data_IF_364495872826
#
_entry.id   IF_364495872826
#
_cell.length_a   1.000
_cell.length_b   1.000
_cell.length_c   1.000
_cell.angle_alpha   90.00
_cell.angle_beta   90.00
_cell.angle_gamma   90.00
#
_symmetry.space_group_name_H-M   'P 1'
#
loop_
_entity.id
_entity.type
_entity.pdbx_description
1 polymer ?
#
# COMPACT_ATOMS: atom_id res chain seq x y z
N UNK A 1 -15.02 80.87 61.76
CA UNK A 1 -13.69 81.07 61.16
C UNK A 1 -13.04 80.48 60.27
N UNK A 2 -11.99 81.15 59.09
CA UNK A 2 -11.53 80.57 58.51
C UNK A 2 -11.70 79.86 57.06
N UNK A 3 -11.89 80.26 56.25
CA UNK A 3 -11.33 80.54 55.00
C UNK A 3 -10.60 78.93 54.64
N UNK A 4 -10.81 79.01 53.01
CA UNK A 4 -10.42 79.38 52.08
C UNK A 4 -11.73 78.68 50.74
N UNK A 5 -11.82 79.96 49.59
CA UNK A 5 -12.32 79.72 48.38
C UNK A 5 -11.81 79.20 47.28
N UNK A 6 -12.50 78.27 46.35
CA UNK A 6 -12.60 77.82 44.97
C UNK A 6 -11.68 78.19 43.83
N UNK A 7 -11.63 77.52 42.57
CA UNK A 7 -11.85 77.59 41.74
C UNK A 7 -12.51 76.55 41.00
N UNK A 8 -14.04 76.81 40.08
CA UNK A 8 -14.47 76.57 39.11
C UNK A 8 -13.65 76.00 38.05
N UNK A 9 -14.45 74.99 36.79
CA UNK A 9 -15.74 75.36 35.81
C UNK A 9 -16.30 74.18 34.58
N UNK A 10 -17.09 74.61 34.60
CA UNK A 10 -18.30 73.87 34.05
C UNK A 10 -18.12 72.70 32.69
N UNK A 11 -18.92 72.04 32.89
CA UNK A 11 -19.61 71.39 31.79
C UNK A 11 -20.03 71.70 30.97
N UNK A 12 -19.91 71.59 29.33
CA UNK A 12 -20.24 71.42 28.02
C UNK A 12 -20.35 70.76 26.87
N UNK A 13 -21.45 70.03 27.00
CA UNK A 13 -21.31 69.19 25.63
C UNK A 13 -22.24 69.56 24.07
N UNK A 14 -21.33 69.75 23.31
CA UNK A 14 -22.15 69.70 21.76
C UNK A 14 -21.25 68.83 21.07
N UNK A 15 -21.93 68.31 19.81
CA UNK A 15 -21.31 67.48 18.73
C UNK A 15 -20.11 67.36 18.13
N UNK A 16 -19.28 66.65 17.46
CA UNK A 16 -18.74 66.87 16.56
C UNK A 16 -18.72 65.18 15.80
N UNK A 17 -18.88 65.20 14.58
CA UNK A 17 -18.92 63.43 14.40
C UNK A 17 -17.82 63.04 13.74
N UNK A 18 -17.13 61.78 14.04
CA UNK A 18 -16.16 61.54 13.20
C UNK A 18 -16.45 60.20 12.55
N UNK A 19 -16.35 59.71 11.04
CA UNK A 19 -16.50 59.07 10.52
C UNK A 19 -15.43 57.72 10.55
N UNK A 20 -16.45 56.64 11.05
CA UNK A 20 -14.98 55.61 11.10
C UNK A 20 -15.04 54.49 9.66
N UNK A 21 -14.21 55.01 8.86
CA UNK A 21 -14.21 53.86 7.64
C UNK A 21 -13.99 52.24 8.41
N UNK A 22 -15.49 51.38 7.98
CA UNK A 22 -15.46 50.19 7.71
C UNK A 22 -14.26 49.66 6.78
N UNK A 23 -12.95 49.15 7.00
CA UNK A 23 -12.42 47.81 6.46
C UNK A 23 -12.98 46.98 6.52
N UNK A 24 -13.48 46.84 5.80
CA UNK A 24 -14.13 44.55 5.84
C UNK A 24 -12.54 44.17 5.69
N UNK A 25 -12.11 43.39 7.17
CA UNK A 25 -11.25 42.13 6.85
C UNK A 25 -11.96 41.34 5.69
N UNK A 26 -11.54 40.81 5.41
CA UNK A 26 -12.41 38.91 4.33
C UNK A 26 -11.78 38.03 5.58
N UNK A 27 -12.76 37.43 6.17
CA UNK A 27 -13.21 36.47 7.08
C UNK A 27 -11.99 35.20 6.95
N UNK A 28 -10.76 35.21 7.21
CA UNK A 28 -9.23 34.23 7.93
C UNK A 28 -10.02 33.11 8.24
N UNK A 29 -11.29 32.93 9.13
CA UNK A 29 -12.41 31.92 9.65
C UNK A 29 -12.12 30.46 8.88
N UNK A 30 -13.01 31.06 7.44
CA UNK A 30 -13.36 29.73 6.91
C UNK A 30 -12.41 29.18 6.25
N UNK A 31 -11.06 29.79 6.32
CA UNK A 31 -10.04 28.88 5.82
C UNK A 31 -9.39 28.23 6.91
N UNK A 32 -8.58 29.02 8.23
CA UNK A 32 -8.50 28.06 9.19
C UNK A 32 -9.30 26.66 9.58
N UNK A 33 -10.49 27.06 9.23
CA UNK A 33 -11.79 25.43 9.72
C UNK A 33 -11.58 24.25 8.59
N UNK A 34 -11.22 25.27 7.70
CA UNK A 34 -10.85 23.85 6.45
C UNK A 34 -9.74 23.09 6.53
N UNK A 35 -8.56 23.81 7.06
CA UNK A 35 -7.36 23.52 7.49
C UNK A 35 -7.36 22.54 8.55
N UNK A 36 -8.17 22.92 9.86
CA UNK A 36 -8.37 21.93 10.68
C UNK A 36 -9.15 20.89 10.87
N UNK A 37 -9.60 20.89 10.05
CA UNK A 37 -10.56 19.72 9.67
C UNK A 37 -9.21 18.88 8.71
N UNK A 38 -8.61 19.44 8.06
CA UNK A 38 -7.75 18.60 7.05
C UNK A 38 -6.52 17.58 8.07
N UNK A 39 -5.99 18.75 9.03
CA UNK A 39 -4.99 18.35 9.95
C UNK A 39 -6.06 17.16 11.31
N UNK A 40 -6.86 17.52 11.43
CA UNK A 40 -7.95 16.43 12.24
C UNK A 40 -7.36 15.35 12.42
N UNK A 41 -7.06 14.67 11.22
CA UNK A 41 -7.28 13.34 10.94
C UNK A 41 -5.43 12.79 10.29
N UNK A 42 -5.15 13.87 10.81
CA UNK A 42 -3.33 13.27 10.75
C UNK A 42 -2.70 12.52 11.76
N UNK A 43 -2.43 11.71 11.78
CA UNK A 43 -1.71 10.88 13.07
C UNK A 43 -0.70 10.53 13.06
N UNK A 44 0.09 12.03 13.83
CA UNK A 44 1.79 11.72 13.83
C UNK A 44 2.41 10.47 14.24
N UNK A 45 1.14 9.66 15.34
CA UNK A 45 1.61 8.43 15.88
C UNK A 45 2.13 6.84 14.74
N UNK A 46 1.18 7.37 13.86
CA UNK A 46 1.75 6.54 12.95
C UNK A 46 2.98 6.58 11.65
N UNK A 47 3.88 7.33 12.22
CA UNK A 47 5.28 7.55 11.72
C UNK A 47 6.27 6.46 12.38
N UNK A 48 5.56 5.45 12.71
CA UNK A 48 6.81 4.50 13.50
C UNK A 48 7.54 4.01 12.82
N UNK A 49 9.30 3.70 13.30
CA UNK A 49 9.95 3.24 11.87
C UNK A 49 9.63 1.80 11.70
N UNK A 50 10.19 1.25 10.32
CA UNK A 50 9.18 0.66 9.32
C UNK A 50 10.11 -1.11 10.55
N UNK A 51 8.91 -1.90 9.95
CA UNK A 51 8.97 -3.39 10.31
C UNK A 51 10.75 -3.74 10.61
N UNK A 52 11.49 -4.43 11.51
CA UNK A 52 12.67 -4.84 11.05
C UNK A 52 12.34 -6.39 10.47
N UNK A 53 11.81 -6.86 10.42
CA UNK A 53 11.36 -8.19 9.34
C UNK A 53 9.78 -8.06 9.03
N UNK A 54 9.15 -8.63 7.58
CA UNK A 54 7.80 -9.67 7.76
C UNK A 54 8.15 -10.82 6.98
N UNK A 55 7.66 -11.76 7.46
CA UNK A 55 7.48 -12.96 6.72
C UNK A 55 5.92 -13.14 6.32
N UNK A 56 5.63 -13.44 5.34
CA UNK A 56 4.58 -13.40 4.78
C UNK A 56 3.80 -14.72 5.00
N UNK A 57 4.29 -16.01 5.04
CA UNK A 57 3.95 -17.37 5.18
C UNK A 57 3.83 -17.34 6.85
N UNK A 58 4.22 -16.39 7.12
CA UNK A 58 3.79 -16.06 9.42
C UNK A 58 2.99 -15.52 9.41
N UNK A 59 1.51 -15.77 10.21
CA UNK A 59 0.69 -15.32 10.43
C UNK A 59 1.17 -14.54 12.01
N UNK A 60 1.74 -13.64 12.04
CA UNK A 60 1.97 -13.12 13.63
C UNK A 60 1.63 -12.23 14.05
N UNK A 61 0.59 -11.33 13.12
CA UNK A 61 -0.57 -10.39 13.78
C UNK A 61 -2.15 -11.41 12.85
N UNK A 62 -3.06 -10.58 13.95
CA UNK A 62 -4.12 -10.42 13.36
C UNK A 62 -4.61 -9.52 11.48
N UNK A 63 -4.98 -10.58 10.33
CA UNK A 63 -5.75 -9.52 9.48
C UNK A 63 -7.09 -9.06 9.52
N UNK A 64 -7.74 -9.60 10.75
CA UNK A 64 -9.20 -9.48 10.40
C UNK A 64 -9.90 -8.65 9.77
N UNK A 65 -9.33 -7.28 10.13
CA UNK A 65 -9.47 -5.55 9.38
C UNK A 65 -9.38 -6.42 7.82
N UNK A 66 -8.27 -6.67 7.46
CA UNK A 66 -8.45 -6.59 6.08
C UNK A 66 -9.36 -7.98 5.61
N UNK A 67 -9.90 -9.09 5.77
CA UNK A 67 -10.51 -9.80 5.69
C UNK A 67 -11.75 -9.22 5.84
N UNK A 68 -12.48 -8.50 6.81
CA UNK A 68 -13.78 -7.53 6.98
C UNK A 68 -14.16 -7.18 6.18
N UNK A 69 -12.54 -5.79 5.59
CA UNK A 69 -12.83 -4.86 4.49
C UNK A 69 -13.29 -5.51 3.06
N UNK A 70 -12.04 -6.78 2.48
CA UNK A 70 -12.02 -7.34 1.42
C UNK A 70 -13.39 -7.85 1.31
N UNK A 71 -13.84 -9.16 1.66
CA UNK A 71 -14.49 -10.13 1.69
C UNK A 71 -16.44 -9.53 0.52
N UNK A 72 -16.70 -8.34 0.67
CA UNK A 72 -17.49 -7.46 -0.27
C UNK A 72 -17.02 -7.52 -1.65
N UNK A 73 -15.59 -7.52 -2.33
CA UNK A 73 -14.89 -7.12 -3.03
C UNK A 73 -14.18 -7.72 -3.79
N UNK A 74 -14.58 -9.47 -2.97
CA UNK A 74 -13.54 -10.61 -4.03
C UNK A 74 -13.86 -11.95 -2.85
N UNK A 75 -12.84 -12.92 -3.37
CA UNK A 75 -12.85 -14.65 -2.77
C UNK A 75 -11.30 -14.30 -1.78
N UNK A 76 -11.73 -15.24 -0.59
CA UNK A 76 -10.86 -15.67 0.21
C UNK A 76 -9.95 -17.02 -0.25
N UNK A 77 -9.71 -16.83 0.14
CA UNK A 77 -8.86 -19.10 -0.37
C UNK A 77 -7.59 -19.34 0.18
N UNK A 78 -8.44 -20.12 1.31
CA UNK A 78 -7.68 -20.98 1.94
C UNK A 78 -6.60 -22.27 1.65
N UNK A 79 -4.95 -21.63 1.65
CA UNK A 79 -4.08 -22.27 0.86
C UNK A 79 -3.29 -23.10 1.73
N UNK A 80 -2.46 -23.99 1.28
CA UNK A 80 -1.09 -23.87 1.89
C UNK A 80 0.05 -23.51 1.59
N UNK A 81 1.22 -23.06 2.35
CA UNK A 81 2.26 -22.52 1.82
C UNK A 81 3.02 -23.21 0.31
N UNK A 82 2.75 -24.75 0.11
CA UNK A 82 3.15 -25.37 -1.29
C UNK A 82 2.34 -24.87 -2.42
N UNK A 83 1.03 -24.30 -1.93
CA UNK A 83 -0.04 -23.76 -3.06
C UNK A 83 1.34 -22.62 -3.73
N UNK A 84 1.81 -21.80 -2.52
CA UNK A 84 2.24 -20.60 -3.17
C UNK A 84 3.60 -20.88 -3.92
N UNK A 85 4.53 -22.02 -3.35
CA UNK A 85 5.58 -22.29 -3.89
C UNK A 85 5.65 -23.21 -5.39
N UNK A 86 4.85 -23.96 -5.50
CA UNK A 86 4.21 -24.40 -6.87
C UNK A 86 3.98 -23.35 -7.72
N UNK A 87 2.96 -22.18 -7.66
CA UNK A 87 3.06 -21.14 -8.21
C UNK A 87 3.99 -20.14 -8.43
N UNK A 88 4.81 -20.30 -7.71
CA UNK A 88 6.37 -19.30 -7.89
C UNK A 88 7.44 -20.24 -8.17
N UNK A 89 7.32 -21.59 -8.76
CA UNK A 89 8.40 -22.59 -8.59
C UNK A 89 9.80 -22.10 -9.78
N UNK A 90 8.87 -21.08 -10.81
CA UNK A 90 9.77 -20.82 -12.02
C UNK A 90 10.90 -19.58 -12.10
N UNK A 91 10.55 -19.00 -10.94
CA UNK A 91 11.85 -18.06 -10.00
C UNK A 91 13.18 -18.84 -9.43
N UNK A 92 14.58 -18.28 -9.69
CA UNK A 92 15.71 -18.64 -9.78
C UNK A 92 15.83 -18.07 -8.07
N UNK A 93 14.88 -18.59 -6.84
CA UNK A 93 14.71 -17.73 -5.53
C UNK A 93 15.17 -18.95 -4.81
N UNK A 94 16.20 -20.12 -4.32
CA UNK A 94 16.42 -20.55 -3.32
C UNK A 94 16.59 -19.62 -2.38
N UNK A 95 15.44 -19.42 -1.81
CA UNK A 95 15.81 -18.89 -0.40
C UNK A 95 16.33 -19.71 0.87
N UNK A 96 17.25 -19.50 0.70
CA UNK A 96 18.97 -20.50 1.57
C UNK A 96 18.11 -20.52 3.07
N UNK A 97 17.42 -20.30 3.24
CA UNK A 97 16.65 -20.90 4.62
C UNK A 97 15.58 -22.07 4.78
N UNK A 98 15.97 -22.96 4.81
CA UNK A 98 15.59 -24.86 5.01
C UNK A 98 14.12 -24.14 5.38
N UNK A 99 13.44 -25.33 5.34
CA UNK A 99 11.93 -25.67 5.39
C UNK A 99 11.90 -25.95 7.10
N UNK A 100 12.55 -25.62 8.12
CA UNK A 100 12.79 -26.15 9.24
C UNK A 100 11.98 -26.14 10.37
N UNK A 101 11.08 -25.46 9.79
CA UNK A 101 9.97 -24.86 11.33
C UNK A 101 8.48 -24.78 10.25
N UNK A 102 7.81 -24.83 9.85
CA UNK A 102 6.42 -25.12 9.39
C UNK A 102 5.90 -26.19 9.72
N UNK A 103 4.99 -26.07 10.73
CA UNK A 103 4.32 -27.50 10.99
C UNK A 103 3.08 -27.18 9.79
N UNK A 104 2.87 -28.40 9.36
CA UNK A 104 2.49 -28.89 8.09
C UNK A 104 0.77 -28.33 7.82
N UNK A 105 0.58 -27.71 8.84
CA UNK A 105 -0.72 -27.35 9.35
C UNK A 105 -1.41 -26.31 9.53
N UNK A 106 -0.32 -24.93 9.20
CA UNK A 106 -0.51 -23.29 8.95
C UNK A 106 -0.96 -23.36 7.55
N UNK A 107 -2.36 -23.24 7.22
CA UNK A 107 -3.41 -22.32 6.30
C UNK A 107 -2.93 -21.01 6.19
N UNK A 108 -2.82 -20.54 4.81
CA UNK A 108 -2.64 -19.35 4.61
C UNK A 108 -4.18 -19.00 3.87
N UNK A 109 -4.35 -17.23 4.13
CA UNK A 109 -5.65 -16.86 3.45
C UNK A 109 -5.21 -16.04 2.46
N UNK A 110 -5.88 -16.33 1.18
CA UNK A 110 -5.13 -15.09 0.16
C UNK A 110 -7.07 -14.43 -0.82
N UNK A 111 -6.37 -13.19 -1.20
CA UNK A 111 -7.33 -12.76 -1.52
C UNK A 111 -7.32 -12.45 -3.25
N UNK A 112 -8.54 -12.77 -3.59
CA UNK A 112 -8.63 -13.04 -5.44
C UNK A 112 -9.83 -11.70 -5.36
N UNK A 113 -9.36 -10.55 -6.13
CA UNK A 113 -10.58 -9.25 -6.34
C UNK A 113 -11.56 -9.65 -7.57
N UNK A 114 -12.47 -9.54 -7.33
CA UNK A 114 -13.62 -9.32 -8.49
C UNK A 114 -13.50 -8.31 -9.52
N UNK A 115 -12.83 -8.52 -10.29
CA UNK A 115 -12.43 -7.56 -11.23
C UNK A 115 -12.29 -8.20 -13.13
N UNK A 116 -12.54 -6.86 -13.80
CA UNK A 116 -12.28 -7.58 -14.90
C UNK A 116 -11.06 -8.14 -15.51
N UNK A 117 -11.28 -8.93 -16.62
CA UNK A 117 -10.31 -10.28 -17.01
C UNK A 117 -8.73 -9.39 -17.56
N UNK A 118 -8.60 -8.03 -18.21
CA UNK A 118 -7.29 -7.23 -18.70
C UNK A 118 -6.85 -6.68 -17.07
N UNK A 119 -7.62 -6.93 -15.89
CA UNK A 119 -7.14 -5.90 -14.92
C UNK A 119 -5.78 -6.69 -14.23
N UNK A 120 -4.77 -5.83 -13.67
CA UNK A 120 -3.82 -6.38 -13.07
C UNK A 120 -3.20 -5.47 -11.62
N UNK A 121 -2.99 -5.94 -10.71
CA UNK A 121 -2.41 -4.70 -9.79
C UNK A 121 -1.70 -3.85 -10.34
N UNK A 122 -2.04 -2.45 -9.94
CA UNK A 122 -1.16 -1.32 -10.30
C UNK A 122 -1.45 -0.70 -11.93
N UNK A 123 -2.45 -1.46 -11.99
CA UNK A 123 -3.04 -0.57 -13.37
C UNK A 123 -3.55 0.48 -13.47
N UNK A 124 -5.08 0.62 -12.31
CA UNK A 124 -6.03 1.53 -12.32
C UNK A 124 -5.37 2.60 -10.76
N UNK A 125 -5.14 3.83 -11.29
CA UNK A 125 -4.68 4.44 -10.57
C UNK A 125 -3.71 5.41 -10.98
N UNK A 126 -2.63 6.04 -10.67
CA UNK A 126 -1.83 7.26 -10.70
C UNK A 126 -0.53 6.97 -9.61
N UNK A 127 1.17 7.27 -10.07
CA UNK A 127 2.02 7.26 -9.62
C UNK A 127 2.41 8.99 -8.98
N UNK A 128 2.29 9.21 -7.52
CA UNK A 128 2.83 10.51 -6.90
C UNK A 128 4.35 10.06 -6.44
N UNK A 129 4.93 11.30 -6.31
CA UNK A 129 6.16 11.67 -6.07
C UNK A 129 6.11 12.24 -4.62
N UNK A 130 6.61 11.62 -3.78
CA UNK A 130 6.73 11.81 -2.21
C UNK A 130 8.23 11.44 -1.59
N UNK A 131 8.32 12.23 -0.65
CA UNK A 131 9.56 11.98 0.49
C UNK A 131 9.58 10.62 1.19
N UNK A 132 8.99 9.57 0.49
CA UNK A 132 9.09 8.08 0.43
C UNK A 132 9.72 7.50 -1.01
N UNK A 133 9.44 8.28 -2.20
CA UNK A 133 9.38 7.73 -3.11
C UNK A 133 8.35 8.02 -3.95
N UNK A 134 8.21 6.70 -4.56
CA UNK A 134 7.22 6.63 -6.02
C UNK A 134 6.35 6.11 -5.21
N UNK A 135 4.78 6.92 -4.94
CA UNK A 135 3.56 6.12 -4.28
C UNK A 135 2.65 5.79 -4.91
N UNK A 136 2.26 4.74 -4.68
CA UNK A 136 0.79 4.09 -5.57
C UNK A 136 -0.22 4.79 -5.08
N UNK A 137 -1.21 5.60 -5.96
CA UNK A 137 -2.55 6.17 -5.53
C UNK A 137 -3.53 5.48 -6.53
N UNK A 138 -4.39 4.30 -6.20
CA UNK A 138 -5.22 3.55 -6.65
C UNK A 138 -6.70 4.22 -6.57
N UNK A 139 -7.25 3.80 -7.82
CA UNK A 139 -8.46 3.85 -8.20
C UNK A 139 -9.48 3.13 -7.84
N UNK A 140 -9.04 2.07 -7.56
CA UNK A 140 -9.73 0.73 -6.43
C UNK A 140 -9.81 0.63 -5.36
N UNK A 141 -11.60 0.50 -5.13
CA UNK A 141 -11.85 0.38 -4.18
C UNK A 141 -11.76 -0.35 -2.65
N UNK A 142 -10.41 -1.45 -2.83
CA UNK A 142 -9.72 -1.95 -2.26
C UNK A 142 -8.17 -1.35 -1.75
N UNK A 143 -7.92 -0.77 -2.37
CA UNK A 143 -6.54 -0.24 -3.22
C UNK A 143 -5.43 0.13 -1.86
N UNK A 144 -6.38 1.15 -0.56
CA UNK A 144 -5.72 1.19 0.29
C UNK A 144 -5.08 -0.03 1.24
N UNK A 145 -5.87 -1.09 1.24
CA UNK A 145 -5.40 -2.47 1.87
C UNK A 145 -4.52 -3.10 0.89
N UNK A 146 -4.43 -3.50 -0.29
CA UNK A 146 -4.06 -4.09 -0.89
C UNK A 146 -2.27 -3.46 -1.84
N UNK A 147 -2.12 -2.25 -1.88
CA UNK A 147 -1.02 -1.76 -2.57
C UNK A 147 0.30 -1.37 -1.43
N UNK A 148 -0.51 -0.93 -0.35
CA UNK A 148 0.54 -0.50 0.38
C UNK A 148 1.08 -1.94 1.43
N UNK A 149 0.73 -2.47 1.54
CA UNK A 149 0.37 -3.73 2.42
C UNK A 149 0.57 -5.23 1.36
N UNK A 150 1.03 -6.30 2.14
CA UNK A 150 1.07 -7.27 1.60
C UNK A 150 1.83 -7.83 -0.16
N UNK A 151 1.63 -8.78 -0.93
CA UNK A 151 2.20 -9.30 -2.17
C UNK A 151 1.36 -9.91 -3.12
N UNK A 152 1.06 -9.38 -3.98
CA UNK A 152 0.54 -9.73 -5.30
C UNK A 152 1.25 -10.40 -5.98
N UNK A 153 0.45 -11.99 -6.87
CA UNK A 153 1.16 -12.85 -8.11
C UNK A 153 -0.09 -13.46 -8.79
N UNK A 154 0.68 -13.74 -9.68
CA UNK A 154 -0.51 -14.07 -10.91
C UNK A 154 -0.71 -15.58 -10.89
N UNK A 155 -1.69 -16.16 -9.56
CA UNK A 155 -1.61 -18.03 -9.42
C UNK A 155 -2.23 -18.21 -10.71
N UNK A 156 -1.14 -19.55 -11.30
CA UNK A 156 -2.03 -19.91 -12.51
C UNK A 156 -3.44 -20.67 -12.45
N UNK A 157 -3.28 -21.05 -11.07
CA UNK A 157 -5.03 -21.66 -10.71
C UNK A 157 -5.90 -20.81 -10.50
N UNK A 158 -5.81 -19.48 -9.72
CA UNK A 158 -6.40 -18.62 -9.60
C UNK A 158 -6.22 -16.65 -10.41
N UNK A 159 -5.46 -16.75 -11.00
CA UNK A 159 -5.20 -15.36 -11.38
C UNK A 159 -4.72 -14.45 -10.40
N UNK A 160 -4.52 -13.58 -10.58
CA UNK A 160 -4.21 -12.47 -9.89
C UNK A 160 -4.69 -12.59 -8.33
N UNK A 161 -3.98 -12.83 -7.20
CA UNK A 161 -4.01 -13.28 -6.00
C UNK A 161 -3.42 -11.94 -4.91
N UNK A 162 -3.69 -12.10 -3.98
CA UNK A 162 -2.72 -11.14 -2.94
C UNK A 162 -2.66 -12.04 -1.56
N UNK A 163 -1.62 -12.00 -1.03
CA UNK A 163 -1.10 -12.69 -0.09
C UNK A 163 -1.26 -11.05 1.70
N UNK A 164 -1.85 -11.22 2.08
CA UNK A 164 -1.87 -9.89 3.41
C UNK A 164 -0.22 -9.85 4.08
N UNK A 165 0.24 -8.93 4.26
CA UNK A 165 1.56 -8.38 5.43
C UNK A 165 1.13 -7.24 6.09
N UNK A 166 1.48 -6.85 6.45
CA UNK A 166 1.74 -5.84 7.63
C UNK A 166 2.74 -5.05 7.48
N UNK A 167 3.82 -4.77 7.09
CA UNK A 167 4.46 -3.53 6.48
C UNK A 167 3.98 -2.68 5.47
N UNK A 168 3.55 -1.50 5.75
CA UNK A 168 3.21 -0.59 5.05
C UNK A 168 4.77 0.33 4.41
N UNK A 169 4.45 -0.23 2.99
CA UNK A 169 5.04 0.68 1.95
C UNK A 169 4.59 1.67 0.67
N UNK A 170 5.59 2.34 0.47
CA UNK A 170 4.34 3.62 -0.67
C UNK A 170 3.99 2.44 -1.86
N UNK A 171 5.07 1.77 -2.49
CA UNK A 171 4.60 0.02 -3.43
C UNK A 171 5.28 -1.01 -3.32
N UNK A 172 4.68 -1.94 -3.58
CA UNK A 172 5.42 -3.05 -3.08
C UNK A 172 5.84 -3.43 -5.06
N UNK A 173 6.53 -3.28 -5.71
CA UNK A 173 6.54 -3.10 -7.01
C UNK A 173 8.11 -3.35 -7.43
N UNK A 174 8.65 -3.93 -8.72
CA UNK A 174 10.38 -3.48 -9.19
C UNK A 174 9.71 -2.96 -10.17
N UNK A 175 11.05 -2.22 -11.23
CA UNK A 175 10.70 -1.09 -12.62
C UNK A 175 11.51 -1.98 -13.20
N UNK A 176 10.97 -0.82 -14.62
CA UNK A 176 11.81 -1.17 -15.76
C UNK A 176 11.98 0.08 -16.23
N UNK A 177 12.79 0.80 -16.70
CA UNK A 177 13.11 1.37 -18.41
C UNK A 177 13.54 1.17 -19.15
N UNK A 178 12.75 1.46 -20.25
CA UNK A 178 13.22 1.21 -21.66
C UNK A 178 14.20 2.00 -21.99
N UNK A 179 15.79 1.29 -23.01
CA UNK A 179 16.50 1.82 -22.95
C UNK A 179 16.82 3.52 -23.74
N UNK A 180 15.92 3.67 -24.44
CA UNK A 180 15.54 4.81 -24.89
C UNK A 180 14.59 6.18 -24.23
N UNK A 181 14.42 5.01 -22.82
CA UNK A 181 13.34 5.75 -21.94
C UNK A 181 12.09 6.36 -22.35
N UNK A 182 11.56 5.60 -23.37
CA UNK A 182 10.26 5.56 -23.98
C UNK A 182 8.99 5.77 -23.15
N UNK A 183 9.43 4.34 -22.69
CA UNK A 183 8.68 3.78 -21.35
C UNK A 183 8.90 3.15 -20.25
N UNK A 184 8.00 3.49 -19.68
CA UNK A 184 8.15 3.14 -17.88
C UNK A 184 7.51 1.45 -17.69
N UNK A 185 7.96 0.78 -17.48
CA UNK A 185 7.12 -0.58 -16.83
C UNK A 185 7.35 -1.15 -15.05
N UNK A 186 6.54 -1.56 -14.56
CA UNK A 186 7.02 -2.11 -13.28
C UNK A 186 5.87 -3.28 -13.22
N UNK A 187 5.97 -4.11 -12.23
CA UNK A 187 5.40 -5.43 -11.70
C UNK A 187 5.40 -5.50 -10.47
N UNK A 188 4.51 -5.86 -9.64
CA UNK A 188 4.23 -6.18 -8.48
C UNK A 188 5.06 -7.37 -8.11
N UNK A 189 6.02 -6.97 -6.41
CA UNK A 189 6.66 -8.23 -6.16
C UNK A 189 6.22 -9.25 -5.31
N UNK A 190 6.38 -10.16 -5.88
CA UNK A 190 5.94 -11.37 -4.95
C UNK A 190 5.86 -12.18 -3.65
N UNK A 191 5.32 -12.96 -2.98
CA UNK A 191 5.55 -13.59 -2.30
C UNK A 191 6.66 -14.06 -1.57
N UNK A 192 7.49 -13.91 -2.74
CA UNK A 192 9.13 -14.38 -2.12
C UNK A 192 10.57 -13.22 -1.73
N UNK A 193 9.14 -11.91 -2.16
CA UNK A 193 9.61 -10.19 -1.71
C UNK A 193 9.56 -10.22 -0.65
N UNK A 194 10.46 -10.97 0.39
CA UNK A 194 10.73 -10.43 1.92
C UNK A 194 11.10 -9.70 2.37
N UNK A 195 10.26 -8.69 3.18
CA UNK A 195 11.04 -7.23 3.78
C UNK A 195 12.15 -7.42 4.80
N UNK A 196 13.27 -6.82 4.95
CA UNK A 196 13.93 -7.11 6.11
C UNK A 196 14.58 -5.22 6.17
N UNK A 197 14.09 -4.93 7.02
CA UNK A 197 14.96 -3.53 7.10
C UNK A 197 15.79 -2.79 6.68
N UNK A 198 17.09 -4.10 7.46
CA UNK A 198 18.47 -3.38 6.79
C UNK A 198 19.27 -4.22 6.10
N UNK A 199 18.45 -4.86 5.04
CA UNK A 199 18.97 -5.17 3.80
C UNK A 199 18.15 -4.54 2.24
N UNK A 200 16.58 -4.25 2.93
CA UNK A 200 15.68 -3.82 2.20
C UNK A 200 15.72 -4.35 0.67
N UNK A 201 14.51 -4.67 -0.03
CA UNK A 201 14.56 -5.54 -1.48
C UNK A 201 14.77 -5.00 -2.52
N UNK A 202 16.27 -5.87 -2.79
CA UNK A 202 17.31 -4.94 -4.36
C UNK A 202 17.05 -6.08 -5.40
N UNK A 203 17.45 -5.66 -6.31
CA UNK A 203 17.98 -6.69 -7.20
C UNK A 203 18.90 -7.96 -6.85
N UNK A 204 19.40 -7.50 -5.70
CA UNK A 204 21.05 -7.86 -5.29
C UNK A 204 20.46 -9.26 -4.38
N UNK A 205 19.32 -9.14 -3.70
CA UNK A 205 18.42 -10.56 -2.83
C UNK A 205 17.07 -10.98 -3.10
N UNK A 206 16.48 -10.10 -4.32
CA UNK A 206 15.48 -10.72 -5.41
C UNK A 206 15.81 -11.32 -6.27
N UNK A 207 15.50 -12.66 -6.86
CA UNK A 207 15.39 -13.03 -7.83
C UNK A 207 14.51 -13.47 -8.75
N UNK A 208 13.11 -13.45 -8.23
CA UNK A 208 11.97 -13.63 -8.99
C UNK A 208 12.05 -13.18 -10.41
N UNK A 209 11.87 -13.74 -11.07
CA UNK A 209 11.26 -13.35 -12.87
C UNK A 209 9.33 -13.72 -12.82
N UNK A 210 9.19 -12.77 -12.73
CA UNK A 210 7.70 -12.56 -13.11
C UNK A 210 7.57 -12.66 -14.65
N UNK A 211 6.36 -13.30 -15.33
CA UNK A 211 5.90 -13.58 -16.34
C UNK A 211 5.85 -12.30 -17.42
N UNK A 212 6.02 -12.36 -18.37
CA UNK A 212 6.61 -11.00 -19.26
C UNK A 212 4.99 -10.48 -19.28
N UNK A 213 3.71 -10.83 -19.40
CA UNK A 213 2.36 -10.88 -19.05
C UNK A 213 1.80 -9.98 -18.22
N UNK A 214 2.76 -10.52 -16.94
CA UNK A 214 2.78 -9.90 -15.75
C UNK A 214 2.96 -8.26 -15.35
N UNK A 215 3.75 -7.85 -16.20
CA UNK A 215 4.33 -6.53 -16.49
C UNK A 215 3.34 -5.58 -16.46
N UNK A 216 3.23 -4.61 -16.15
CA UNK A 216 2.53 -3.02 -16.88
C UNK A 216 3.52 -2.32 -17.37
N UNK A 217 3.11 -1.56 -18.84
CA UNK A 217 4.33 -0.82 -19.45
C UNK A 217 3.57 0.51 -19.44
N UNK A 218 3.46 1.56 -19.67
CA UNK A 218 3.29 2.61 -19.94
C UNK A 218 4.27 3.45 -20.68
N UNK A 219 3.73 4.49 -21.59
CA UNK A 219 4.52 5.91 -21.98
C UNK A 219 4.77 6.41 -21.19
N UNK A 220 5.59 7.60 -21.36
CA UNK A 220 5.76 8.85 -20.03
C UNK A 220 4.48 9.69 -20.38
N UNK A 221 3.72 9.43 -21.04
CA UNK A 221 3.11 10.59 -21.14
C UNK A 221 1.23 10.18 -20.43
N UNK A 222 1.39 8.57 -19.91
CA UNK A 222 0.47 7.58 -19.43
C UNK A 222 0.70 7.78 -17.90
N UNK A 223 1.89 7.58 -18.26
CA UNK A 223 2.72 7.06 -16.31
C UNK A 223 2.57 8.19 -15.39
N UNK A 224 2.66 9.74 -16.27
CA UNK A 224 2.09 10.60 -15.23
C UNK A 224 1.05 11.13 -15.60
N UNK A 225 -0.18 10.19 -15.80
CA UNK A 225 -1.17 10.49 -16.17
C UNK A 225 -2.56 9.99 -15.11
N UNK A 226 -3.68 10.15 -15.13
CA UNK A 226 -4.34 8.91 -14.43
C UNK A 226 -4.66 7.79 -15.64
N UNK A 227 -4.29 6.36 -15.11
CA UNK A 227 -3.77 5.52 -15.87
C UNK A 227 -4.81 4.82 -15.27
N UNK A 228 -5.56 4.00 -16.63
CA UNK A 228 -6.27 3.09 -16.73
C UNK A 228 -6.02 1.86 -17.80
N UNK A 229 -7.01 0.46 -17.51
CA UNK A 229 -6.23 -0.70 -18.20
C UNK A 229 -5.98 -0.55 -19.63
N UNK A 230 -6.70 0.71 -20.20
CA UNK A 230 -7.34 1.17 -21.67
C UNK A 230 -6.13 1.80 -21.84
N UNK A 231 -5.13 2.73 -21.12
CA UNK A 231 -4.25 3.65 -21.40
C UNK A 231 -3.07 2.67 -21.45
N UNK A 232 -2.57 1.49 -20.86
CA UNK A 232 -1.21 0.92 -20.40
C UNK A 232 -0.98 0.17 -21.97
N UNK A 233 0.23 -0.03 -22.24
CA UNK A 233 0.86 -0.89 -23.15
C UNK A 233 -0.26 -2.08 -23.45
N UNK A 234 -0.23 -2.53 -24.67
CA UNK A 234 -0.76 -3.89 -25.01
C UNK A 234 0.29 -4.94 -24.21
N UNK A 235 -0.67 -6.11 -23.98
CA UNK A 235 0.77 -6.91 -23.16
C UNK A 235 1.21 -7.96 -24.12
N UNK A 236 1.17 -7.94 -25.22
CA UNK A 236 1.87 -8.86 -26.56
C UNK A 236 3.11 -8.00 -26.93
N UNK A 237 3.22 -6.58 -26.51
CA UNK A 237 4.68 -5.76 -26.49
C UNK A 237 5.73 -5.93 -25.21
N UNK A 238 5.08 -6.70 -24.68
CA UNK A 238 6.24 -6.75 -22.64
C UNK A 238 7.16 -7.56 -23.10
N UNK A 239 7.33 -8.48 -24.02
CA UNK A 239 8.36 -9.02 -24.21
C UNK A 239 9.41 -8.02 -24.90
N UNK A 240 9.29 -7.43 -25.80
CA UNK A 240 10.06 -6.29 -26.37
C UNK A 240 10.87 -5.44 -25.75
N UNK A 241 9.65 -4.93 -24.85
CA UNK A 241 9.81 -3.70 -24.24
C UNK A 241 11.02 -4.38 -22.32
N UNK A 242 10.65 -4.99 -22.15
CA UNK A 242 11.29 -6.14 -21.10
C UNK A 242 12.91 -6.57 -21.80
N UNK A 243 12.80 -7.21 -22.73
CA UNK A 243 14.57 -7.19 -23.40
C UNK A 243 15.16 -5.68 -23.33
N UNK A 244 14.40 -4.64 -23.78
CA UNK A 244 15.08 -3.36 -24.14
C UNK A 244 15.04 -2.51 -23.18
N UNK A 245 15.15 -2.71 -21.53
CA UNK A 245 15.16 -2.48 -20.43
C UNK A 245 15.93 -2.35 -19.56
N UNK A 246 16.36 -1.75 -18.53
CA UNK A 246 17.30 -1.53 -17.52
C UNK A 246 15.94 -1.98 -16.05
N UNK A 247 16.69 -3.02 -15.19
CA UNK A 247 15.96 -3.10 -14.05
C UNK A 247 15.93 -2.16 -13.27
N UNK A 248 15.13 -1.83 -12.17
CA UNK A 248 15.24 -1.01 -11.01
C UNK A 248 14.90 -1.50 -9.86
N UNK A 249 14.98 -2.10 -8.63
CA UNK A 249 14.64 -2.60 -8.29
C UNK A 249 15.29 -2.22 -6.42
N UNK A 250 14.67 -1.33 -5.89
CA UNK A 250 15.08 -0.46 -4.53
C UNK A 250 13.90 -0.15 -3.74
N UNK A 251 13.88 -0.98 -3.06
CA UNK A 251 13.05 -0.61 -1.60
C UNK A 251 13.90 -0.81 -0.05
N UNK A 252 14.40 0.46 0.19
CA UNK A 252 15.21 0.42 1.17
C UNK A 252 14.72 0.74 2.26
N UNK A 253 15.48 1.24 3.46
CA UNK A 253 15.27 2.02 4.30
C UNK A 253 15.99 3.42 4.98
N UNK A 254 15.76 4.80 5.07
CA UNK A 254 16.73 5.58 5.06
C UNK A 254 15.68 6.92 6.17
N UNK A 255 16.09 7.17 7.00
CA UNK A 255 15.78 8.15 8.12
C UNK A 255 14.69 7.31 9.02
N UNK A 256 14.43 6.13 8.96
CA UNK A 256 13.20 5.30 9.74
C UNK A 256 12.34 5.05 8.80
N UNK A 257 12.36 5.38 7.26
CA UNK A 257 11.37 5.45 6.41
C UNK A 257 11.56 4.18 5.18
N UNK A 258 10.42 3.61 4.62
CA UNK A 258 10.27 3.31 3.59
C UNK A 258 10.65 3.76 2.72
N UNK A 259 11.81 3.50 1.77
CA UNK A 259 12.23 4.32 0.39
C UNK A 259 11.71 3.38 -0.45
N UNK A 260 10.64 3.50 -1.83
CA UNK A 260 10.33 3.32 -2.97
C UNK A 260 11.12 3.94 -3.85
N UNK A 261 12.59 3.36 -4.74
CA UNK A 261 12.85 3.87 -5.37
C UNK A 261 11.74 3.59 -7.03
N UNK A 262 12.83 4.14 -7.39
CA UNK A 262 11.83 3.89 -9.31
C UNK A 262 12.82 5.17 -10.53
N UNK A 263 11.94 5.08 -11.78
CA UNK A 263 12.55 6.02 -12.78
C UNK A 263 12.52 6.78 -12.28
N UNK A 264 13.78 7.62 -12.64
CA UNK A 264 14.52 8.96 -12.03
C UNK A 264 13.52 10.02 -12.08
N UNK A 265 13.06 10.99 -11.27
CA UNK A 265 12.12 11.76 -11.61
C UNK A 265 12.43 13.07 -12.45
N UNK A 266 13.34 13.28 -12.40
CA UNK A 266 13.85 14.59 -13.29
C UNK A 266 13.72 14.27 -14.98
N UNK A 267 14.10 12.74 -14.98
CA UNK A 267 14.20 12.39 -16.48
C UNK A 267 13.35 12.31 -16.91
N UNK A 268 11.91 11.78 -16.13
CA UNK A 268 10.26 12.19 -16.33
C UNK A 268 10.16 13.24 -16.78
N UNK A 269 10.29 13.77 -16.33
CA UNK A 269 10.26 15.71 -15.73
C UNK A 269 10.94 16.44 -17.14
N UNK A 270 12.08 15.99 -17.63
CA UNK A 270 12.62 16.07 -18.79
C UNK A 270 11.56 15.42 -20.07
N UNK A 271 11.24 14.73 -20.27
CA UNK A 271 10.50 13.84 -21.22
C UNK A 271 9.21 14.26 -21.24
N UNK A 272 8.50 14.56 -20.38
CA UNK A 272 6.83 14.77 -19.87
C UNK A 272 6.71 16.26 -20.31
N UNK A 273 7.71 17.66 -19.84
CA UNK A 273 6.96 18.64 -19.45
C UNK A 273 6.87 18.64 -17.86
N UNK A 274 5.79 17.48 -17.55
CA UNK A 274 5.07 17.68 -16.22
C UNK A 274 6.22 17.91 -15.20
N UNK A 275 5.98 18.59 -14.40
CA UNK A 275 6.84 18.86 -12.97
C UNK A 275 5.76 18.17 -11.63
N UNK A 276 6.97 17.26 -11.19
CA UNK A 276 6.78 16.48 -9.70
C UNK A 276 6.85 17.19 -8.40
N UNK A 277 6.13 17.83 -7.98
CA UNK A 277 6.27 18.51 -6.70
C UNK A 277 6.70 17.60 -5.75
N UNK A 278 8.02 17.21 -5.09
CA UNK A 278 7.94 16.21 -4.41
C UNK A 278 6.69 16.23 -2.57
N UNK A 279 5.94 15.53 -3.03
CA UNK A 279 4.83 15.65 -1.80
C UNK A 279 5.50 15.24 -0.22
N UNK A 280 5.08 15.67 0.49
CA UNK A 280 4.89 15.08 1.84
C UNK A 280 4.01 14.13 1.76
N UNK A 281 4.56 13.09 2.42
CA UNK A 281 3.38 11.63 2.65
C UNK A 281 3.05 11.68 3.98
N UNK A 282 1.87 11.37 4.54
CA UNK A 282 1.08 11.58 5.67
C UNK A 282 0.48 10.31 5.94
N UNK A 283 0.33 10.00 7.54
CA UNK A 283 -0.87 8.82 7.95
C UNK A 283 -1.75 9.23 8.47
N UNK A 284 -2.87 8.57 8.24
CA UNK A 284 -4.34 8.60 8.66
C UNK A 284 -4.50 7.48 9.60
N UNK A 285 -5.48 7.68 10.70
CA UNK A 285 -6.06 6.71 10.91
C UNK A 285 -7.38 6.22 10.54
N UNK A 286 -8.05 4.48 10.19
CA UNK A 286 -8.68 4.15 9.98
C UNK A 286 -9.22 3.93 8.19
N UNK A 287 -10.15 4.39 7.60
CA UNK A 287 -10.83 3.54 6.50
C UNK A 287 -10.68 4.92 5.07
N UNK A 288 -9.79 5.93 5.53
CA UNK A 288 -10.23 7.43 4.90
C UNK A 288 -9.23 7.38 3.34
N UNK A 289 -10.27 7.26 2.33
CA UNK A 289 -9.33 7.35 1.09
C UNK A 289 -8.05 8.34 0.77
N UNK A 290 -7.54 7.71 0.10
CA UNK A 290 -6.12 8.59 -0.38
C UNK A 290 -6.27 9.78 -0.42
N UNK A 291 -6.19 11.10 0.01
CA UNK A 291 -6.35 12.58 -0.02
C UNK A 291 -4.81 13.19 -0.25
N UNK A 292 -5.22 13.70 -2.37
CA UNK A 292 -4.13 14.66 -2.48
C UNK A 292 -4.21 15.62 -2.65
N UNK A 293 -3.37 16.34 -1.78
CA UNK A 293 -2.97 18.22 -1.23
C UNK A 293 -1.98 18.48 -2.18
N UNK A 294 -1.63 19.44 -2.83
CA UNK A 294 -0.68 20.42 -3.54
C UNK A 294 0.73 20.10 -3.02
N UNK A 295 0.97 19.97 -1.49
CA UNK A 295 2.26 19.51 -1.27
C UNK A 295 2.22 17.98 -0.40
N UNK A 296 1.17 17.25 -0.33
CA UNK A 296 1.13 16.49 1.14
C UNK A 296 0.28 15.56 -0.15
N UNK A 297 0.22 14.09 0.51
CA UNK A 297 -0.43 13.01 0.60
C UNK A 297 -0.77 12.36 1.41
N UNK A 298 -1.83 12.21 2.00
CA UNK A 298 -2.52 11.85 3.30
C UNK A 298 -3.02 10.40 2.65
N UNK A 299 -2.64 9.18 3.71
CA UNK A 299 -2.68 7.71 3.15
C UNK A 299 -3.35 7.15 4.54
N UNK A 300 -4.21 6.30 4.14
CA UNK A 300 -4.78 5.61 6.04
C UNK A 300 -3.37 4.45 5.79
N UNK A 301 -3.42 4.63 7.09
CA UNK A 301 -2.31 3.28 7.80
C UNK A 301 -3.51 2.45 8.79
N UNK A 302 -3.36 0.99 8.63
CA UNK A 302 -3.69 0.12 9.31
C UNK A 302 -2.50 0.15 10.87
N UNK A 303 -3.48 -0.67 11.80
CA UNK A 303 -2.68 -0.55 13.21
C UNK A 303 -2.59 -2.15 13.68
N UNK A 304 -2.27 -3.14 13.50
CA UNK A 304 -1.75 -4.43 13.42
C UNK A 304 -1.91 -4.81 14.85
N UNK A 305 -2.87 -5.47 15.49
CA UNK A 305 -2.35 -6.18 17.13
C UNK A 305 -1.12 -6.97 17.14
N UNK A 306 -0.29 -6.27 17.87
CA UNK A 306 1.46 -7.07 17.96
C UNK A 306 1.62 -7.60 19.22
N UNK A 307 0.52 -7.63 19.85
CA UNK A 307 0.41 -8.28 21.75
C UNK A 307 1.10 -9.77 21.69
N UNK A 308 2.01 -9.98 21.55
CA UNK A 308 2.81 -11.35 22.38
C UNK A 308 2.10 -12.34 22.34
N UNK A 309 3.19 -13.64 21.84
CA UNK A 309 3.41 -14.61 22.24
C UNK A 309 2.29 -15.44 22.70
N UNK A 310 1.64 -17.17 22.22
CA UNK A 310 0.93 -18.00 22.25
C UNK A 310 -0.49 -17.59 21.68
N UNK A 311 -0.62 -18.18 20.34
CA UNK A 311 -1.88 -18.85 20.34
C UNK A 311 -2.73 -17.55 20.65
N UNK A 312 -2.96 -16.50 19.48
CA UNK A 312 -4.25 -15.73 19.13
C UNK A 312 -5.08 -16.82 18.28
N UNK A 313 -6.33 -16.31 18.13
CA UNK A 313 -6.99 -17.06 17.24
C UNK A 313 -6.80 -16.18 16.02
N UNK A 314 -6.16 -17.31 15.19
CA UNK A 314 -5.67 -16.52 14.07
C UNK A 314 -6.87 -15.66 13.38
N UNK A 315 -6.67 -14.84 13.26
CA UNK A 315 -8.33 -14.35 12.16
C UNK A 315 -8.43 -14.91 11.06
N UNK A 316 -9.71 -15.50 10.73
CA UNK A 316 -9.97 -15.75 9.34
C UNK A 316 -11.26 -15.16 8.77
N UNK A 317 -11.06 -15.06 7.58
CA UNK A 317 -12.35 -14.91 6.92
C UNK A 317 -13.59 -15.39 7.22
N UNK A 318 -14.72 -14.75 7.02
CA UNK A 318 -15.96 -15.24 7.90
C UNK A 318 -16.43 -16.20 6.77
N UNK A 319 -16.25 -15.94 5.17
CA UNK A 319 -16.35 -16.82 3.91
C UNK A 319 -14.80 -16.75 3.37
N UNK A 320 -14.77 -18.04 3.00
CA UNK A 320 -13.61 -18.49 2.34
C UNK A 320 -13.82 -20.28 1.85
N UNK A 321 -13.12 -19.79 0.31
CA UNK A 321 -13.14 -21.22 -0.07
C UNK A 321 -11.53 -21.98 0.23
N UNK A 322 -11.33 -23.11 0.11
CA UNK A 322 -10.42 -24.45 0.48
C UNK A 322 -9.64 -24.51 -0.95
N UNK A 323 -8.35 -24.39 -1.35
CA UNK A 323 -7.41 -25.26 -1.99
C UNK A 323 -7.89 -26.30 -1.92
N UNK A 324 -7.67 -27.13 -3.47
CA UNK A 324 -7.38 -28.86 -3.55
C UNK A 324 -6.55 -29.27 -2.34
N UNK A 325 -5.57 -28.79 -2.36
CA UNK A 325 -4.18 -29.15 -1.42
C UNK A 325 -4.76 -29.23 -0.42
N UNK A 326 -5.73 -27.72 0.26
CA UNK A 326 -6.15 -28.27 1.75
C UNK A 326 -7.12 -28.70 1.65
N UNK A 327 -8.34 -29.28 1.12
CA UNK A 327 -9.20 -30.28 1.09
C UNK A 327 -8.78 -31.66 1.03
N UNK A 328 -7.58 -32.10 0.52
CA UNK A 328 -6.70 -33.27 0.37
C UNK A 328 -5.93 -33.43 1.71
N UNK A 329 -5.51 -32.56 2.14
CA UNK A 329 -4.87 -32.45 3.69
C UNK A 329 -5.90 -32.83 5.10
N UNK A 330 -7.26 -32.42 4.88
CA UNK A 330 -8.34 -32.48 5.77
C UNK A 330 -8.47 -33.56 5.26
N UNK A 331 -8.67 -34.33 4.25
CA UNK A 331 -9.35 -35.60 3.87
C UNK A 331 -8.26 -36.73 4.16
N UNK A 332 -7.30 -36.62 4.46
CA UNK A 332 -5.87 -37.59 4.64
C UNK A 332 -5.84 -37.56 6.65
N UNK A 333 -6.58 -36.39 7.25
CA UNK A 333 -6.11 -36.29 8.51
C UNK A 333 -7.27 -36.97 8.92
N UNK A 334 -8.54 -36.63 8.32
CA UNK A 334 -10.23 -37.41 8.89
C UNK A 334 -9.77 -38.66 8.93
N UNK A 335 -9.04 -39.32 7.77
CA UNK A 335 -8.76 -40.61 7.66
C UNK A 335 -7.75 -41.76 8.47
N UNK A 336 -7.15 -40.94 9.28
CA UNK A 336 -6.51 -40.95 9.85
C UNK A 336 -6.64 -40.67 11.47
N UNK A 337 -7.79 -40.40 11.70
CA UNK A 337 -8.38 -40.15 13.04
C UNK A 337 -9.58 -41.14 13.10
N UNK A 338 -9.53 -41.85 12.03
CA UNK A 338 -10.80 -43.08 12.00
C UNK A 338 -10.18 -44.61 12.95
N UNK A 339 -11.10 -45.04 14.02
CA UNK A 339 -10.94 -46.13 14.45
C UNK A 339 -10.64 -47.46 13.75
N UNK A 340 -9.48 -47.88 13.94
CA UNK A 340 -9.58 -49.51 12.56
C UNK A 340 -10.72 -50.53 12.51
N UNK A 341 -11.31 -50.33 10.90
CA UNK A 341 -12.39 -51.35 10.91
C UNK A 341 -12.45 -53.20 12.13
N UNK A 342 -13.56 -52.59 12.53
CA UNK A 342 -14.09 -53.85 13.37
C UNK A 342 -13.74 -54.93 12.83
N UNK A 343 -12.66 -55.65 12.94
CA UNK A 343 -12.15 -56.48 12.07
C UNK A 343 -13.05 -58.45 12.86
N UNK A 344 -14.17 -57.99 13.50
CA UNK A 344 -14.79 -59.11 14.11
C UNK A 344 -16.21 -59.18 13.55
N UNK A 345 -16.26 -60.31 12.67
CA UNK A 345 -17.31 -60.54 12.03
C UNK A 345 -17.13 -61.63 11.47
#
# INVERSE_FOLDING_TARGET
MHYALKNTIYKGGIFTILALFLFTVPSISQNQDSLLEQIKDIDISLNEPPDSEENLYMNTVSFQSFYDVLSPMGEWIQITKEDIDDDLSDGEGEGKYSSAYYQDDEFLFIWKPSVESNWKPYSNGKWEYTDHGWLWVSNDNWGNATYNYGRWWNSPKHGWVWLPGYTWAPAWVRWKVTNDGNHVGWVALSPKAKWKSETGITDKNYSYTNKDADWVFADNNTFVSDITPSKITAQNENSALIKNSTGITGITTEDDKIITSGPDVNRIEEKTGKKFNRKRLRFSKGKNSTVIGENDVTVAKETFDRSGGQKFQKGKPDKFRKSDKVKKIIRKKKNRNQPPPNRNK
#
